data_IF_136777872863
#
_entry.id   IF_136777872863
#
_cell.length_a   1.000
_cell.length_b   1.000
_cell.length_c   1.000
_cell.angle_alpha   90.00
_cell.angle_beta   90.00
_cell.angle_gamma   90.00
#
_symmetry.space_group_name_H-M   'P 1'
#
loop_
_entity.id
_entity.type
_entity.pdbx_description
1 polymer ?
#
# COMPACT_ATOMS: atom_id res chain seq x y z
N UNK A 1 17.69 0.53 -19.33
CA UNK A 1 18.70 0.29 -18.35
C UNK A 1 19.12 -1.12 -17.79
N UNK A 2 20.32 -1.53 -17.71
CA UNK A 2 20.50 -2.54 -16.95
C UNK A 2 21.11 -3.06 -15.34
N UNK A 3 19.48 -3.67 -14.69
CA UNK A 3 19.39 -3.82 -13.35
C UNK A 3 20.81 -4.46 -12.76
N UNK A 4 21.49 -4.82 -11.46
CA UNK A 4 22.71 -5.50 -10.99
C UNK A 4 21.44 -6.86 -10.58
N UNK A 5 22.03 -8.04 -11.01
CA UNK A 5 20.91 -9.18 -10.58
C UNK A 5 21.77 -9.58 -9.31
N UNK A 6 20.53 -10.17 -8.66
CA UNK A 6 21.18 -10.71 -7.20
C UNK A 6 21.10 -12.16 -7.35
N UNK A 7 21.91 -13.19 -6.77
CA UNK A 7 21.75 -14.23 -6.56
C UNK A 7 21.04 -14.96 -6.37
N UNK A 8 20.70 -16.07 -6.01
CA UNK A 8 19.20 -16.66 -5.52
C UNK A 8 19.80 -16.71 -3.79
N UNK A 9 20.93 -16.67 -3.26
CA UNK A 9 20.99 -17.02 -1.95
C UNK A 9 21.18 -15.30 -1.52
N UNK A 10 21.53 -14.25 -2.55
CA UNK A 10 21.11 -13.36 -1.68
C UNK A 10 19.71 -12.55 -1.99
N UNK A 11 19.12 -13.15 -3.12
CA UNK A 11 17.32 -12.65 -2.97
C UNK A 11 16.69 -13.86 -2.19
N UNK A 12 16.82 -15.22 -1.29
CA UNK A 12 16.24 -15.44 -0.63
C UNK A 12 16.36 -15.44 0.79
N UNK A 13 17.60 -14.65 1.22
CA UNK A 13 18.22 -13.77 2.14
C UNK A 13 17.38 -12.93 2.69
N UNK A 14 17.33 -11.69 1.16
CA UNK A 14 16.34 -10.54 1.44
C UNK A 14 14.99 -10.63 1.35
N UNK A 15 14.09 -12.28 0.58
CA UNK A 15 12.88 -12.48 1.14
C UNK A 15 12.38 -13.16 1.76
N UNK A 16 13.58 -13.39 3.13
CA UNK A 16 13.34 -14.24 4.46
C UNK A 16 12.22 -13.41 4.82
N UNK A 17 11.42 -13.97 5.96
CA UNK A 17 10.14 -13.09 6.57
C UNK A 17 11.66 -12.67 7.80
N UNK A 18 11.20 -11.00 8.09
CA UNK A 18 12.05 -10.45 8.78
C UNK A 18 11.80 -10.69 10.12
N UNK A 19 13.02 -10.96 11.23
CA UNK A 19 13.32 -10.72 12.40
C UNK A 19 13.42 -9.72 12.80
N UNK A 20 13.19 -9.33 14.17
CA UNK A 20 13.96 -8.07 15.03
C UNK A 20 13.41 -6.83 14.47
N UNK A 21 14.09 -5.64 14.80
CA UNK A 21 13.56 -4.68 14.42
C UNK A 21 14.12 -4.29 13.43
N UNK A 22 13.43 -3.60 12.48
CA UNK A 22 13.76 -3.53 10.96
C UNK A 22 13.80 -1.97 10.62
N UNK A 23 14.45 -1.34 9.55
CA UNK A 23 14.42 0.32 9.04
C UNK A 23 13.94 0.15 8.17
N UNK A 24 12.69 0.89 8.10
CA UNK A 24 11.57 1.25 7.14
C UNK A 24 11.34 2.45 6.49
N UNK A 25 10.82 2.70 5.30
CA UNK A 25 10.37 4.02 4.98
C UNK A 25 9.06 3.52 4.65
N UNK A 26 8.13 4.56 4.32
CA UNK A 26 6.90 4.66 4.07
C UNK A 26 6.26 4.88 2.65
N UNK A 27 5.77 5.15 1.61
CA UNK A 27 5.66 5.14 0.39
C UNK A 27 3.50 5.14 0.45
N UNK A 28 3.00 6.21 0.07
CA UNK A 28 1.73 6.34 0.59
C UNK A 28 0.74 7.53 -0.59
N UNK A 29 -0.63 7.22 -0.89
CA UNK A 29 -0.88 8.25 -1.44
C UNK A 29 -2.38 8.33 -0.01
N UNK A 30 -1.72 8.94 1.19
CA UNK A 30 -2.28 8.88 2.16
C UNK A 30 -4.08 9.50 2.22
N UNK A 31 -4.53 10.44 0.99
CA UNK A 31 -5.79 11.03 0.99
C UNK A 31 -6.21 10.66 0.44
N UNK A 32 -6.13 9.57 -0.54
CA UNK A 32 -6.95 9.12 -1.58
C UNK A 32 -7.92 8.12 -1.08
N UNK A 33 -7.93 7.29 0.01
CA UNK A 33 -8.66 6.66 0.46
C UNK A 33 -8.61 7.10 2.29
N UNK A 34 -8.77 6.07 3.45
CA UNK A 34 -8.65 6.38 4.63
C UNK A 34 -8.18 4.87 5.50
N UNK A 35 -7.24 4.27 4.73
CA UNK A 35 -6.15 2.94 5.31
C UNK A 35 -4.95 3.75 5.68
N UNK A 36 -4.26 4.45 4.30
CA UNK A 36 -2.97 4.46 4.73
C UNK A 36 -2.77 5.36 5.83
N UNK A 37 -4.00 6.02 6.54
CA UNK A 37 -3.73 6.88 7.67
C UNK A 37 -3.62 5.87 8.99
N UNK A 38 -4.09 4.86 8.75
CA UNK A 38 -4.41 3.65 10.00
C UNK A 38 -2.66 3.15 9.09
N UNK A 39 -2.03 2.48 8.42
CA UNK A 39 -0.84 2.19 8.20
C UNK A 39 0.44 2.93 8.75
N UNK A 40 0.37 4.52 8.50
CA UNK A 40 1.22 5.20 9.09
C UNK A 40 1.32 5.14 10.66
N UNK A 41 0.16 5.68 11.38
CA UNK A 41 -0.09 5.57 12.33
C UNK A 41 0.26 4.22 13.40
N UNK A 42 -0.03 2.97 12.63
CA UNK A 42 0.31 1.65 13.33
C UNK A 42 1.98 1.65 13.75
N UNK A 43 2.41 1.93 11.89
CA UNK A 43 3.96 1.56 11.44
C UNK A 43 4.51 2.53 13.04
N UNK A 44 4.01 3.92 12.82
CA UNK A 44 4.86 4.80 13.90
C UNK A 44 4.71 4.28 15.28
N UNK A 45 3.68 3.37 15.87
CA UNK A 45 3.30 3.30 17.43
C UNK A 45 3.75 1.79 17.26
N UNK A 46 4.99 0.93 16.39
CA UNK A 46 5.23 -0.02 16.44
C UNK A 46 6.81 0.10 16.65
N UNK A 47 7.35 0.83 17.15
CA UNK A 47 8.79 1.21 17.54
C UNK A 47 9.71 0.11 17.69
N UNK A 48 9.42 -1.11 18.75
CA UNK A 48 9.77 -2.22 18.63
C UNK A 48 10.15 -3.04 17.66
N UNK A 49 9.37 -3.09 16.30
CA UNK A 49 8.93 -4.08 14.86
C UNK A 49 10.07 -2.45 14.22
N UNK A 50 9.67 -1.81 14.26
CA UNK A 50 9.46 -0.58 12.94
C UNK A 50 10.69 0.24 13.70
N UNK A 51 11.94 0.73 12.46
CA UNK A 51 12.32 2.18 12.66
C UNK A 51 11.84 2.93 11.41
N UNK A 52 10.85 4.04 11.68
CA UNK A 52 10.35 4.54 10.63
C UNK A 52 11.71 5.21 9.91
N UNK A 53 12.10 6.26 9.27
CA UNK A 53 13.06 6.80 8.99
C UNK A 53 12.36 7.98 8.18
N UNK A 54 11.29 7.66 7.10
CA UNK A 54 10.64 8.52 6.55
C UNK A 54 9.20 7.97 5.80
N UNK A 55 8.54 8.99 5.41
CA UNK A 55 6.95 8.80 4.76
C UNK A 55 6.87 9.65 3.31
N UNK A 56 7.01 8.74 2.28
CA UNK A 56 6.79 9.93 1.19
C UNK A 56 5.42 9.87 1.09
N UNK A 57 5.63 10.99 0.64
CA UNK A 57 3.61 11.08 -0.08
C UNK A 57 4.05 10.77 -1.49
N UNK A 58 3.32 9.93 -1.89
CA UNK A 58 2.89 9.30 -3.17
C UNK A 58 2.07 10.23 -3.94
N UNK A 59 2.19 10.47 -5.64
CA UNK A 59 0.98 11.24 -6.09
C UNK A 59 -0.22 10.22 -5.99
N UNK A 60 -1.59 10.78 -6.27
CA UNK A 60 -2.39 10.16 -6.52
C UNK A 60 -3.66 10.15 -7.50
N UNK A 61 -3.66 10.00 -8.52
CA UNK A 61 -4.87 10.13 -9.29
C UNK A 61 -6.27 8.96 -9.73
N UNK A 62 -7.39 9.63 -9.08
CA UNK A 62 -8.44 8.64 -9.43
C UNK A 62 -8.79 8.32 -10.71
N UNK A 63 -8.16 8.83 -11.94
CA UNK A 63 -8.77 8.96 -13.39
C UNK A 63 -9.27 7.74 -13.63
N UNK A 64 -8.35 6.42 -13.54
CA UNK A 64 -8.46 5.45 -13.45
C UNK A 64 -9.42 4.76 -13.23
N UNK A 65 -9.57 5.04 -11.93
CA UNK A 65 -11.33 4.23 -11.38
C UNK A 65 -12.11 5.02 -11.52
N UNK A 66 -12.10 6.53 -11.80
CA UNK A 66 -13.55 7.32 -12.05
C UNK A 66 -13.72 6.45 -13.81
N UNK A 67 -13.06 6.22 -14.17
CA UNK A 67 -13.62 5.86 -15.80
C UNK A 67 -13.73 4.03 -15.33
N UNK A 68 -12.81 3.41 -14.64
CA UNK A 68 -13.76 2.41 -14.52
C UNK A 68 -15.14 2.52 -14.01
N UNK A 69 -15.22 2.64 -12.99
CA UNK A 69 -16.48 3.05 -11.96
C UNK A 69 -17.85 3.56 -12.66
N UNK A 70 -17.51 4.30 -13.92
CA UNK A 70 -18.27 5.45 -14.17
C UNK A 70 -18.68 6.53 -13.17
N UNK A 71 -17.74 6.89 -12.59
CA UNK A 71 -17.85 7.91 -11.37
C UNK A 71 -18.73 9.17 -11.45
N UNK A 72 -18.50 9.61 -12.85
CA UNK A 72 -18.84 10.58 -13.35
C UNK A 72 -20.35 10.96 -13.58
N UNK A 73 -20.98 9.92 -14.47
CA UNK A 73 -22.31 9.39 -14.04
C UNK A 73 -22.90 9.11 -12.80
N UNK A 74 -22.10 9.01 -11.95
CA UNK A 74 -22.78 8.64 -10.23
C UNK A 74 -22.64 9.80 -9.46
N UNK A 75 -22.06 11.13 -9.98
CA UNK A 75 -21.84 12.44 -9.28
C UNK A 75 -20.62 12.24 -8.34
N UNK A 76 -20.09 11.05 -8.08
CA UNK A 76 -18.86 11.35 -6.99
C UNK A 76 -17.64 12.01 -7.42
N UNK A 77 -17.91 13.37 -6.39
CA UNK A 77 -16.03 13.77 -6.62
C UNK A 77 -15.10 12.81 -6.53
N UNK A 78 -14.03 12.85 -7.39
CA UNK A 78 -12.53 12.70 -7.43
C UNK A 78 -11.80 13.19 -7.62
N UNK A 79 -10.31 13.56 -6.96
CA UNK A 79 -9.27 13.89 -7.24
C UNK A 79 -8.74 13.40 -8.68
N UNK A 80 -8.61 13.72 -9.77
CA UNK A 80 -8.31 13.46 -10.38
C UNK A 80 -6.77 14.36 -11.31
N UNK A 81 -6.41 15.05 -10.77
CA UNK A 81 -5.21 16.24 -10.94
C UNK A 81 -3.83 15.00 -9.98
N UNK A 82 -2.95 15.12 -10.34
CA UNK A 82 -2.32 14.22 -9.98
C UNK A 82 -1.50 15.23 -9.31
N UNK A 83 -1.18 16.34 -9.50
CA UNK A 83 -0.51 17.60 -8.42
C UNK A 83 -1.37 17.82 -7.05
N UNK A 84 -2.84 17.90 -7.21
CA UNK A 84 -3.79 18.47 -6.43
C UNK A 84 -3.22 16.61 -5.36
N UNK A 85 -3.37 15.68 -5.69
CA UNK A 85 -3.60 14.22 -5.05
C UNK A 85 -1.81 14.05 -4.17
N UNK A 86 -0.70 14.37 -5.14
CA UNK A 86 0.34 14.56 -4.47
C UNK A 86 0.39 15.67 -2.84
N UNK A 87 -0.16 16.94 -2.75
CA UNK A 87 -0.60 18.09 -1.90
C UNK A 87 -1.78 17.54 -1.22
N UNK A 88 -2.44 16.81 -1.39
CA UNK A 88 -3.41 15.99 -0.43
C UNK A 88 -2.92 14.90 0.61
N UNK A 89 -2.24 14.00 0.07
CA UNK A 89 -1.07 13.39 0.40
C UNK A 89 -0.41 14.09 1.69
N UNK A 90 0.62 15.01 0.92
CA UNK A 90 1.15 15.57 1.48
C UNK A 90 0.78 16.08 2.82
N UNK A 91 0.02 16.98 2.85
CA UNK A 91 -1.13 17.59 3.75
C UNK A 91 -1.75 16.73 4.70
N UNK A 92 -1.72 15.73 4.45
CA UNK A 92 -2.78 14.33 5.20
C UNK A 92 -1.24 13.64 6.29
N UNK A 93 -0.05 13.61 5.83
CA UNK A 93 1.01 13.08 6.32
C UNK A 93 1.26 13.39 7.86
N UNK A 94 1.39 15.18 7.64
CA UNK A 94 1.64 16.34 8.08
C UNK A 94 0.36 16.04 9.45
N UNK A 95 -0.61 16.04 8.70
CA UNK A 95 -1.98 16.45 9.53
C UNK A 95 -1.80 15.05 10.95
N UNK A 96 -1.41 13.48 10.57
CA UNK A 96 -0.91 12.43 10.82
C UNK A 96 -0.15 12.93 12.10
N UNK A 97 1.07 13.20 12.14
CA UNK A 97 2.47 13.81 12.38
C UNK A 97 1.81 15.01 13.69
N UNK A 98 0.99 15.60 13.41
CA UNK A 98 0.57 16.49 14.42
C UNK A 98 -0.22 15.94 15.14
N UNK A 99 -1.42 14.84 14.99
CA UNK A 99 -2.30 14.15 15.73
C UNK A 99 -0.98 13.31 16.80
N UNK A 100 -0.31 12.77 16.69
CA UNK A 100 0.54 11.79 17.23
C UNK A 100 2.00 12.77 17.67
N UNK A 101 2.18 14.30 17.79
CA UNK A 101 2.72 14.96 18.38
C UNK A 101 4.40 14.86 17.94
N UNK A 102 4.12 14.63 16.50
CA UNK A 102 5.95 14.03 15.90
C UNK A 102 6.24 15.25 15.12
N UNK A 103 7.04 15.25 15.19
CA UNK A 103 8.14 16.48 14.18
C UNK A 103 8.23 16.00 12.71
N UNK A 104 7.38 16.59 11.41
CA UNK A 104 7.53 16.29 9.98
C UNK A 104 8.99 16.34 9.94
N UNK A 105 10.04 17.14 10.33
CA UNK A 105 11.04 17.54 9.86
C UNK A 105 12.32 16.50 9.74
N UNK A 106 12.76 16.38 8.43
CA UNK A 106 13.57 15.42 7.47
C UNK A 106 13.20 14.14 7.77
N UNK A 107 11.77 14.29 7.92
CA UNK A 107 10.98 12.53 7.70
C UNK A 107 9.78 12.47 7.32
N UNK A 108 9.49 13.87 6.25
CA UNK A 108 7.89 13.98 5.51
C UNK A 108 8.72 14.68 4.21
N UNK A 109 8.52 13.84 2.90
CA UNK A 109 9.17 14.14 1.90
C UNK A 109 7.95 14.03 0.46
N UNK A 110 7.72 15.00 -0.14
CA UNK A 110 6.73 15.14 -1.18
C UNK A 110 7.71 13.86 -2.24
N UNK A 111 6.53 13.14 -2.96
CA UNK A 111 6.85 12.16 -3.98
C UNK A 111 6.92 13.36 -5.48
N UNK A 112 6.36 12.43 -6.09
CA UNK A 112 6.84 12.29 -7.88
C UNK A 112 5.85 13.45 -8.34
N UNK A 113 5.96 14.65 -9.00
CA UNK A 113 5.18 14.87 -9.51
C UNK A 113 3.99 14.57 -11.07
N UNK A 114 4.61 13.70 -10.80
CA UNK A 114 3.82 13.18 -12.40
C UNK A 114 4.33 11.72 -12.34
N UNK A 115 3.86 11.34 -12.78
CA UNK A 115 4.03 9.17 -13.12
C UNK A 115 5.30 9.29 -14.50
N UNK A 116 5.80 8.41 -14.67
CA UNK A 116 6.70 7.87 -15.67
C UNK A 116 6.46 8.00 -16.59
N UNK A 117 7.17 8.53 -17.24
CA UNK A 117 7.44 8.79 -18.93
C UNK A 117 7.61 7.76 -20.15
N UNK A 118 8.87 7.24 -19.67
CA UNK A 118 9.16 5.63 -20.06
C UNK A 118 9.50 4.93 -18.60
N UNK A 119 10.60 3.90 -19.41
CA UNK A 119 11.39 3.42 -18.03
C UNK A 119 12.67 3.33 -17.71
N UNK A 120 12.85 4.59 -18.52
CA UNK A 120 14.82 5.09 -18.44
C UNK A 120 14.56 6.23 -17.47
N UNK A 121 13.99 7.01 -17.46
CA UNK A 121 14.08 8.39 -16.99
C UNK A 121 13.56 8.60 -16.04
N UNK A 122 14.22 8.60 -14.98
CA UNK A 122 13.43 8.66 -13.16
C UNK A 122 12.97 10.30 -12.97
N UNK A 123 11.71 10.17 -12.44
CA UNK A 123 11.38 11.10 -11.63
C UNK A 123 11.56 12.05 -10.64
N UNK A 124 12.46 13.34 -10.86
CA UNK A 124 12.70 13.37 -9.57
C UNK A 124 12.37 14.06 -8.54
N UNK A 125 12.39 13.87 -7.54
CA UNK A 125 11.70 13.93 -5.85
C UNK A 125 12.51 14.50 -4.74
N UNK A 126 11.73 14.68 -3.87
CA UNK A 126 12.48 14.69 -2.26
C UNK A 126 12.14 13.39 -1.74
N UNK A 127 11.12 12.56 -2.01
CA UNK A 127 11.44 11.26 -1.73
C UNK A 127 11.90 10.30 -2.43
N UNK A 128 11.89 10.17 -3.64
CA UNK A 128 12.98 9.45 -4.47
C UNK A 128 14.64 9.49 -4.39
N UNK A 129 14.75 10.99 -4.01
CA UNK A 129 16.22 11.51 -3.66
C UNK A 129 16.60 10.77 -2.19
N UNK A 130 15.89 10.63 -1.40
CA UNK A 130 15.88 10.35 0.46
C UNK A 130 15.77 9.18 0.39
N UNK A 131 15.23 8.14 -0.44
CA UNK A 131 14.89 7.02 -0.56
C UNK A 131 16.42 6.25 -1.36
N UNK A 132 17.05 6.62 -1.77
CA UNK A 132 18.42 6.72 -2.12
C UNK A 132 19.04 6.91 -1.22
N UNK A 133 19.37 7.81 -0.62
CA UNK A 133 20.01 7.89 0.15
C UNK A 133 20.13 7.30 1.33
N UNK A 134 18.66 7.08 1.75
CA UNK A 134 18.67 5.88 3.29
C UNK A 134 18.95 4.62 2.85
N UNK A 135 18.99 4.46 1.70
CA UNK A 135 19.30 3.34 0.85
C UNK A 135 20.87 2.75 1.33
N UNK A 136 21.64 3.77 0.65
CA UNK A 136 22.99 3.90 1.18
C UNK A 136 24.07 4.28 1.92
N UNK A 137 22.75 4.55 3.21
CA UNK A 137 23.76 5.03 4.67
C UNK A 137 23.87 3.56 5.23
N UNK A 138 23.18 2.44 5.02
CA UNK A 138 23.70 1.41 6.10
C UNK A 138 23.70 0.25 5.04
N UNK A 139 24.62 -0.89 5.25
CA UNK A 139 24.32 -2.47 4.86
C UNK A 139 23.27 -3.15 5.25
N UNK A 140 22.26 -2.69 6.20
CA UNK A 140 21.26 -3.09 6.68
C UNK A 140 20.25 -2.96 5.95
N UNK A 141 19.44 -4.16 5.36
CA UNK A 141 18.27 -3.71 4.36
C UNK A 141 17.23 -2.40 4.83
N UNK A 142 16.54 -1.91 3.94
CA UNK A 142 15.79 -1.21 4.42
C UNK A 142 14.61 -1.20 3.63
N UNK A 143 13.76 -1.48 4.55
CA UNK A 143 12.39 -2.15 4.35
C UNK A 143 10.96 -0.88 3.43
N UNK A 144 10.76 -0.74 2.37
CA UNK A 144 9.71 0.33 1.72
C UNK A 144 8.62 -0.83 2.13
N UNK A 145 8.03 0.30 2.76
CA UNK A 145 6.21 -0.28 2.71
C UNK A 145 5.52 0.81 1.84
N UNK A 146 5.35 -0.17 0.53
CA UNK A 146 4.53 0.92 -0.34
C UNK A 146 2.89 0.93 -0.17
N UNK A 147 2.25 1.61 0.21
CA UNK A 147 0.74 1.40 -0.25
C UNK A 147 -0.14 2.52 -1.05
N UNK A 148 0.91 2.99 -1.84
CA UNK A 148 0.07 3.82 -3.22
C UNK A 148 0.35 3.59 -4.19
N UNK A 149 0.99 4.01 -5.63
CA UNK A 149 1.20 3.80 -6.80
C UNK A 149 3.20 4.09 -6.43
N UNK A 150 3.16 3.47 -7.17
CA UNK A 150 4.80 2.94 -7.21
C UNK A 150 6.11 3.57 -7.59
N UNK A 151 5.34 5.06 -8.04
CA UNK A 151 6.28 6.08 -9.09
C UNK A 151 7.56 6.48 -8.35
N UNK A 152 7.83 6.56 -6.96
CA UNK A 152 8.60 7.29 -6.17
C UNK A 152 9.80 6.12 -6.19
N UNK A 153 9.73 4.94 -5.84
CA UNK A 153 10.01 3.57 -5.49
C UNK A 153 11.00 3.64 -7.28
N UNK A 154 10.23 3.33 -8.32
CA UNK A 154 11.16 3.43 -9.11
C UNK A 154 11.60 4.07 -10.13
N UNK A 155 11.44 5.39 -9.53
CA UNK A 155 12.18 6.64 -9.58
C UNK A 155 13.65 6.72 -8.90
N UNK A 156 13.86 6.13 -7.80
CA UNK A 156 14.71 5.89 -6.57
C UNK A 156 15.20 4.67 -7.61
N UNK A 157 14.99 3.73 -7.79
CA UNK A 157 15.79 2.56 -8.57
C UNK A 157 16.37 2.90 -10.12
N UNK A 158 15.43 3.85 -10.89
CA UNK A 158 16.45 4.64 -11.99
C UNK A 158 17.34 5.36 -11.70
N UNK A 159 17.31 6.31 -10.38
CA UNK A 159 18.24 7.46 -10.13
C UNK A 159 20.01 6.30 -9.35
N UNK A 160 19.86 5.37 -9.03
CA UNK A 160 20.50 4.34 -8.38
C UNK A 160 20.09 3.00 -8.42
N UNK A 161 20.32 2.05 -9.73
CA UNK A 161 20.37 0.88 -9.55
C UNK A 161 20.67 0.04 -8.14
N UNK A 162 21.92 0.25 -7.76
CA UNK A 162 22.40 -0.21 -6.80
C UNK A 162 21.51 -1.02 -5.57
N UNK A 163 20.86 0.14 -4.91
CA UNK A 163 19.97 0.05 -4.28
C UNK A 163 19.05 -0.96 -4.47
N UNK A 164 18.79 -1.63 -5.79
CA UNK A 164 17.84 -3.17 -5.31
C UNK A 164 18.65 -3.91 -4.44
N UNK A 165 20.06 -4.16 -4.44
CA UNK A 165 20.56 -4.95 -3.66
C UNK A 165 20.40 -4.51 -1.87
N UNK A 166 19.86 -3.49 -1.53
CA UNK A 166 19.84 -2.87 0.29
C UNK A 166 18.33 -2.47 0.02
N UNK A 167 17.54 -2.59 -0.69
CA UNK A 167 16.06 -2.62 -0.28
C UNK A 167 15.06 -3.55 -0.14
N UNK A 168 13.89 -3.78 0.63
CA UNK A 168 13.06 -5.07 0.33
C UNK A 168 11.80 -4.10 0.27
N UNK A 169 11.00 -4.26 -1.01
CA UNK A 169 9.57 -3.57 -0.85
C UNK A 169 8.73 -4.35 -0.76
N UNK A 170 7.89 -4.21 0.36
CA UNK A 170 6.64 -4.41 0.44
C UNK A 170 5.29 -3.90 0.43
N UNK A 171 4.78 -3.91 -0.80
CA UNK A 171 3.85 -3.39 -1.63
C UNK A 171 2.26 -4.19 -1.82
N UNK A 172 1.83 -3.60 -1.27
CA UNK A 172 0.20 -3.76 -1.54
C UNK A 172 0.09 -3.33 -2.89
N UNK A 173 -0.51 -4.50 -3.73
CA UNK A 173 -0.47 -4.19 -4.98
C UNK A 173 -1.55 -5.66 -5.56
N UNK A 174 -1.93 -4.89 -7.13
CA UNK A 174 -2.72 -6.25 -7.66
C UNK A 174 -3.34 -7.15 -6.79
N UNK A 175 -3.98 -8.39 -7.47
CA UNK A 175 -4.21 -9.06 -7.00
C UNK A 175 -3.92 -10.59 -7.28
N UNK A 176 -4.52 -11.34 -6.21
CA UNK A 176 -4.06 -13.03 -6.16
C UNK A 176 -3.01 -13.36 -7.34
N UNK A 177 -2.40 -13.98 -7.81
CA UNK A 177 -1.71 -14.75 -8.96
C UNK A 177 -2.49 -15.62 -9.65
N UNK A 178 -3.73 -16.22 -9.45
CA UNK A 178 -4.26 -17.06 -9.91
C UNK A 178 -5.26 -16.33 -10.41
N UNK A 179 -5.96 -15.01 -10.37
CA UNK A 179 -7.03 -14.23 -10.96
C UNK A 179 -6.82 -13.97 -12.17
N UNK A 180 -7.78 -13.73 -13.09
CA UNK A 180 -8.13 -13.75 -14.61
C UNK A 180 -7.75 -12.22 -14.63
N UNK A 181 -7.31 -11.35 -13.75
CA UNK A 181 -6.63 -9.79 -14.27
C UNK A 181 -6.26 -9.64 -12.87
N UNK A 182 -5.53 -8.50 -12.50
CA UNK A 182 -4.65 -8.14 -11.72
C UNK A 182 -4.73 -6.75 -11.52
N UNK A 183 -6.19 -6.31 -11.53
CA UNK A 183 -6.45 -4.69 -11.82
C UNK A 183 -6.85 -4.57 -10.41
N UNK A 184 -5.97 -3.15 -10.10
CA UNK A 184 -5.83 -2.86 -8.40
C UNK A 184 -5.45 -1.41 -8.49
N UNK A 185 -6.03 -0.25 -7.63
CA UNK A 185 -5.59 0.83 -7.65
C UNK A 185 -4.30 1.30 -7.51
N UNK A 186 -3.37 0.91 -6.53
CA UNK A 186 -1.92 1.45 -6.49
C UNK A 186 -1.06 0.66 -7.75
N UNK A 187 -1.30 -0.50 -8.18
CA UNK A 187 -0.57 -1.02 -9.80
C UNK A 187 -1.14 -0.53 -10.44
N UNK A 188 -2.59 -0.35 -10.86
CA UNK A 188 -3.41 0.48 -12.02
C UNK A 188 -2.93 1.95 -12.93
N UNK A 189 -2.17 2.66 -11.21
CA UNK A 189 -1.58 4.32 -11.97
C UNK A 189 -0.51 4.56 -12.39
N UNK A 190 0.74 3.76 -12.09
CA UNK A 190 1.63 4.36 -13.51
C UNK A 190 2.11 2.44 -13.19
N UNK A 191 1.65 2.25 -14.59
CA UNK A 191 1.90 1.18 -15.41
C UNK A 191 3.45 1.01 -15.45
N UNK A 192 4.18 2.10 -16.30
CA UNK A 192 5.63 1.63 -16.59
C UNK A 192 6.16 1.73 -15.25
N UNK A 193 6.05 2.03 -13.75
CA UNK A 193 6.67 2.06 -12.66
C UNK A 193 6.13 0.84 -12.31
N UNK A 194 4.80 0.13 -11.88
CA UNK A 194 4.60 -1.21 -11.81
C UNK A 194 5.31 -2.34 -12.41
N UNK A 195 5.18 -2.24 -14.23
CA UNK A 195 6.68 -2.77 -14.56
C UNK A 195 7.95 -2.59 -14.23
N UNK A 196 8.64 -1.59 -13.78
CA UNK A 196 9.89 -1.36 -13.70
C UNK A 196 9.90 -2.55 -12.37
N UNK A 197 9.26 -2.58 -11.62
CA UNK A 197 9.02 -3.20 -10.22
C UNK A 197 9.07 -4.40 -10.70
N UNK A 198 8.15 -5.27 -11.17
CA UNK A 198 8.42 -6.44 -11.06
C UNK A 198 9.31 -6.86 -11.74
N UNK A 199 10.09 -6.35 -12.87
CA UNK A 199 10.82 -6.76 -13.90
C UNK A 199 12.42 -6.20 -13.50
N UNK A 200 13.12 -4.98 -12.50
CA UNK A 200 14.09 -4.76 -12.12
C UNK A 200 14.78 -5.84 -11.25
N UNK A 201 13.97 -6.75 -10.79
CA UNK A 201 14.65 -8.25 -9.83
C UNK A 201 15.10 -6.99 -8.37
N UNK A 202 14.30 -6.33 -8.42
CA UNK A 202 14.52 -5.89 -6.50
C UNK A 202 13.71 -6.70 -5.46
N UNK A 203 13.94 -7.08 -4.58
CA UNK A 203 13.54 -7.83 -3.71
C UNK A 203 12.30 -7.26 -3.33
N UNK A 204 11.09 -8.13 -3.96
CA UNK A 204 9.68 -7.49 -4.03
C UNK A 204 8.35 -9.24 -2.94
N UNK A 205 7.76 -8.49 -2.08
CA UNK A 205 7.08 -8.77 -1.07
C UNK A 205 5.74 -8.66 -1.96
N UNK A 206 4.71 -9.03 -2.36
CA UNK A 206 3.41 -8.55 -2.48
C UNK A 206 2.51 -8.97 -1.83
N UNK A 207 1.55 -8.07 -1.68
CA UNK A 207 0.33 -8.05 -0.43
C UNK A 207 -1.21 -7.95 -1.49
N UNK A 208 -1.62 -8.96 -1.86
CA UNK A 208 -2.46 -9.10 -2.88
C UNK A 208 -3.48 -8.14 -2.23
N UNK A 209 -4.13 -7.74 -2.93
CA UNK A 209 -5.62 -6.40 -2.70
C UNK A 209 -6.87 -7.42 -1.60
N UNK A 210 -7.49 -8.46 -3.27
CA UNK A 210 -8.43 -9.01 -2.76
C UNK A 210 -8.24 -10.72 -2.38
N UNK A 211 -8.58 -11.05 -1.56
CA UNK A 211 -8.10 -12.58 -0.72
C UNK A 211 -7.66 -12.24 0.04
N UNK A 212 -6.65 -11.15 0.46
CA UNK A 212 -5.55 -11.13 1.19
C UNK A 212 -5.85 -9.78 2.10
N UNK A 213 -5.62 -8.89 1.65
CA UNK A 213 -5.79 -8.09 2.65
C UNK A 213 -7.08 -6.89 2.98
N UNK A 214 -8.23 -7.29 1.68
CA UNK A 214 -9.35 -7.85 1.71
C UNK A 214 -10.36 -8.23 3.28
N UNK A 215 -9.54 -9.04 4.15
CA UNK A 215 -9.82 -9.83 4.97
C UNK A 215 -9.85 -8.65 6.32
N UNK A 216 -9.10 -7.24 6.43
CA UNK A 216 -9.08 -6.39 7.43
C UNK A 216 -10.27 -5.45 7.36
N UNK A 217 -10.87 -6.04 7.18
CA UNK A 217 -12.77 -4.97 7.34
C UNK A 217 -12.54 -4.72 9.10
N UNK A 218 -13.04 -3.68 9.22
CA UNK A 218 -13.41 -2.46 10.37
C UNK A 218 -14.79 -2.31 10.44
N UNK A 219 -15.43 -2.74 11.45
CA UNK A 219 -16.70 -2.07 11.53
C UNK A 219 -16.10 -0.80 12.68
N UNK A 220 -17.72 -0.16 12.67
CA UNK A 220 -17.62 1.15 13.27
C UNK A 220 -17.82 0.75 14.82
N UNK A 221 -18.42 -0.10 15.01
CA UNK A 221 -18.55 -0.74 16.32
C UNK A 221 -17.28 -1.14 17.05
N UNK A 222 -15.86 -1.55 16.50
CA UNK A 222 -14.69 -2.04 16.91
C UNK A 222 -14.14 -0.69 17.06
N UNK A 223 -14.24 0.29 16.03
CA UNK A 223 -13.57 1.95 16.35
C UNK A 223 -14.29 2.33 17.30
N UNK A 224 -15.34 2.61 17.41
CA UNK A 224 -15.88 2.91 18.73
C UNK A 224 -15.77 2.65 20.51
N UNK A 225 -15.60 1.61 20.36
CA UNK A 225 -15.42 0.38 21.32
C UNK A 225 -14.05 0.34 21.67
N UNK A 226 -12.86 0.52 20.43
CA UNK A 226 -11.21 0.01 20.78
C UNK A 226 -10.25 1.42 20.69
N UNK A 227 -10.83 2.47 19.86
CA UNK A 227 -10.19 3.75 19.50
C UNK A 227 -11.07 4.54 20.05
N UNK A 228 -12.16 5.37 20.08
CA UNK A 228 -12.68 6.33 20.49
C UNK A 228 -12.94 6.82 21.62
N UNK A 229 -11.82 7.72 21.81
CA UNK A 229 -11.76 8.18 23.27
C UNK A 229 -10.33 8.10 23.92
N UNK A 230 -9.64 7.28 23.31
CA UNK A 230 -8.35 6.91 23.77
C UNK A 230 -7.03 7.57 23.29
N UNK A 231 -7.11 8.21 22.08
CA UNK A 231 -5.78 9.01 21.55
C UNK A 231 -6.42 9.73 20.54
N UNK A 232 -5.67 11.42 20.23
CA UNK A 232 -6.18 12.01 18.79
C UNK A 232 -6.47 11.44 17.74
N UNK A 233 -5.54 10.58 17.46
CA UNK A 233 -4.95 9.84 16.09
C UNK A 233 -6.32 8.88 16.28
N UNK A 234 -6.70 8.54 17.23
CA UNK A 234 -7.41 7.48 17.26
C UNK A 234 -9.09 7.91 17.33
N UNK A 235 -9.47 9.07 17.81
CA UNK A 235 -10.08 9.46 17.46
C UNK A 235 -10.29 10.06 15.84
N UNK A 236 -9.42 10.59 15.40
CA UNK A 236 -9.31 10.97 14.19
C UNK A 236 -9.54 10.00 12.74
N UNK A 237 -9.05 8.80 13.39
CA UNK A 237 -9.40 7.59 12.62
C UNK A 237 -10.78 6.88 12.55
N UNK A 238 -11.15 6.78 13.74
CA UNK A 238 -12.56 6.79 13.94
C UNK A 238 -13.85 7.66 13.30
N UNK A 239 -13.21 9.11 13.15
CA UNK A 239 -14.21 9.90 12.53
C UNK A 239 -13.94 9.93 10.81
N UNK A 240 -13.34 9.80 10.32
CA UNK A 240 -12.93 9.36 9.24
C UNK A 240 -13.90 7.80 8.39
N UNK A 241 -13.24 6.82 9.25
CA UNK A 241 -13.69 5.79 8.24
C UNK A 241 -15.45 5.61 8.78
N UNK A 242 -16.25 6.36 9.84
CA UNK A 242 -17.69 6.43 10.85
C UNK A 242 -18.33 7.24 9.51
N UNK A 243 -17.78 8.71 9.17
CA UNK A 243 -17.97 9.68 8.15
C UNK A 243 -18.76 9.07 6.69
N UNK A 244 -17.46 8.08 6.51
CA UNK A 244 -17.78 7.35 5.20
C UNK A 244 -18.91 6.59 5.31
N UNK A 245 -19.46 5.54 6.13
CA UNK A 245 -19.99 4.81 6.48
C UNK A 245 -21.26 5.41 6.43
N UNK A 246 -21.60 7.01 7.24
CA UNK A 246 -23.39 7.27 7.15
C UNK A 246 -23.44 8.10 6.40
N UNK A 247 -22.52 8.64 5.52
CA UNK A 247 -22.46 9.57 4.33
C UNK A 247 -22.89 8.85 3.15
N UNK A 248 -24.39 8.96 2.34
CA UNK A 248 -25.03 8.48 1.57
C UNK A 248 -23.92 8.25 0.19
N UNK A 249 -23.11 9.38 -0.11
CA UNK A 249 -21.55 9.71 -0.56
C UNK A 249 -20.72 8.49 -0.75
N UNK A 250 -20.61 8.40 0.75
CA UNK A 250 -19.45 7.18 0.63
C UNK A 250 -20.46 5.88 0.45
N UNK A 251 -21.15 5.53 1.09
CA UNK A 251 -21.94 4.10 0.82
C UNK A 251 -21.83 4.07 -0.62
N UNK A 252 -22.48 4.87 -1.94
CA UNK A 252 -22.31 5.20 -3.17
C UNK A 252 -21.06 4.87 -4.30
N UNK A 253 -19.97 5.01 -3.67
CA UNK A 253 -18.78 5.54 -3.46
C UNK A 253 -18.65 3.68 -3.44
N UNK A 254 -18.61 3.23 -2.51
CA UNK A 254 -18.33 1.48 -1.83
C UNK A 254 -18.78 0.42 -2.35
N UNK A 255 -20.21 0.84 -3.25
CA UNK A 255 -20.73 0.49 -3.71
C UNK A 255 -20.16 0.21 -5.33
N UNK A 256 -20.24 1.25 -6.17
CA UNK A 256 -19.33 1.00 -7.19
C UNK A 256 -17.65 0.70 -7.44
N UNK A 257 -16.82 0.52 -6.09
CA UNK A 257 -15.80 0.04 -6.17
C UNK A 257 -16.21 -1.29 -5.94
N UNK A 258 -16.78 -2.15 -5.24
CA UNK A 258 -16.68 -3.77 -4.62
C UNK A 258 -17.62 -4.43 -6.37
N UNK A 259 -19.09 -3.34 -7.39
CA UNK A 259 -19.05 -3.71 -8.37
C UNK A 259 -18.05 -3.73 -9.75
N UNK A 260 -16.63 -2.81 -9.27
CA UNK A 260 -15.71 -2.45 -10.51
C UNK A 260 -14.96 -3.95 -9.92
N UNK A 261 -14.03 -4.30 -8.86
CA UNK A 261 -13.52 -5.36 -8.60
C UNK A 261 -13.81 -6.73 -8.65
N UNK A 262 -15.16 -6.89 -8.76
CA UNK A 262 -15.54 -8.12 -8.85
C UNK A 262 -16.01 -8.15 -10.24
N UNK A 263 -15.44 -7.27 -11.33
CA UNK A 263 -16.19 -7.57 -12.24
C UNK A 263 -15.71 -8.79 -13.31
N UNK A 264 -16.19 -9.37 -13.86
CA UNK A 264 -15.15 -10.51 -14.16
C UNK A 264 -15.06 -11.60 -13.20
N UNK A 265 -15.58 -12.14 -12.39
CA UNK A 265 -15.21 -13.14 -11.43
C UNK A 265 -16.21 -14.10 -11.44
N UNK A 266 -17.53 -13.48 -12.26
CA UNK A 266 -18.97 -14.56 -12.06
C UNK A 266 -18.37 -16.01 -13.12
N UNK A 267 -17.02 -16.05 -13.46
CA UNK A 267 -17.00 -17.23 -14.67
C UNK A 267 -16.06 -17.89 -13.01
N UNK A 268 -15.60 -17.37 -12.16
CA UNK A 268 -14.50 -18.35 -11.41
C UNK A 268 -15.63 -19.18 -10.28
N UNK A 269 -16.93 -18.63 -10.26
CA UNK A 269 -17.46 -18.91 -8.74
C UNK A 269 -17.46 -18.29 -8.15
N UNK A 270 -17.13 -17.17 -7.67
CA UNK A 270 -16.82 -16.14 -6.76
C UNK A 270 -17.77 -15.53 -6.47
N UNK A 271 -18.73 -16.45 -5.10
CA UNK A 271 -19.59 -16.39 -4.36
C UNK A 271 -19.86 -15.10 -3.56
N UNK A 272 -17.90 -14.72 -3.31
CA UNK A 272 -17.38 -13.61 -2.77
C UNK A 272 -18.04 -12.16 -3.23
N UNK A 273 -19.05 -12.07 -4.25
CA UNK A 273 -19.48 -10.78 -4.68
C UNK A 273 -19.89 -9.73 -3.33
N UNK A 274 -19.37 -8.86 -2.35
CA UNK A 274 -20.24 -8.33 -1.42
C UNK A 274 -21.68 -8.49 -1.87
N UNK A 275 -22.49 -8.90 -1.16
CA UNK A 275 -23.87 -9.19 -1.07
C UNK A 275 -24.56 -7.55 -1.03
N UNK A 276 -25.97 -7.04 -1.21
CA UNK A 276 -26.46 -6.24 -0.22
C UNK A 276 -26.06 -6.24 1.16
N UNK A 277 -26.53 -7.17 1.69
CA UNK A 277 -26.52 -7.74 3.27
C UNK A 277 -24.78 -6.98 3.61
N UNK A 278 -24.15 -7.67 2.69
CA UNK A 278 -22.08 -6.61 3.67
C UNK A 278 -22.25 -5.34 3.25
N UNK A 279 -22.95 -4.81 2.22
CA UNK A 279 -22.70 -3.37 1.85
C UNK A 279 -23.50 -2.36 2.98
N UNK A 280 -24.34 -2.93 3.46
CA UNK A 280 -25.17 -2.46 4.39
C UNK A 280 -24.57 -2.47 6.09
N UNK A 281 -23.43 -3.77 5.84
CA UNK A 281 -22.95 -3.51 7.32
C UNK A 281 -21.69 -2.30 7.23
N UNK A 282 -22.43 -1.74 8.46
CA UNK A 282 -21.29 -0.75 8.49
C UNK A 282 -19.48 -0.89 9.41
N UNK A 283 -18.74 -1.45 7.67
CA UNK A 283 -17.82 -1.91 7.82
C UNK A 283 -17.23 -0.81 6.48
N UNK A 284 -15.71 -0.67 7.31
CA UNK A 284 -14.57 -0.72 6.12
C UNK A 284 -12.92 -1.52 6.22
N UNK A 285 -12.97 -1.62 4.79
CA UNK A 285 -11.61 -2.66 4.57
C UNK A 285 -10.41 -1.36 4.82
N UNK A 286 -9.68 -2.20 5.66
CA UNK A 286 -8.41 -0.81 5.75
C UNK A 286 -7.22 -1.54 5.39
N UNK A 287 -6.82 -1.62 4.05
CA UNK A 287 -6.02 -2.81 3.47
C UNK A 287 -4.91 -2.51 3.40
N UNK A 288 -4.17 -1.14 3.94
CA UNK A 288 -2.67 -0.72 3.82
C UNK A 288 -2.25 -1.12 5.22
N UNK A 289 -3.00 -1.76 6.08
CA UNK A 289 -2.49 -1.86 7.10
C UNK A 289 -1.61 -3.51 7.32
N UNK A 290 -2.52 -4.00 6.11
CA UNK A 290 -1.46 -5.20 5.73
C UNK A 290 -0.19 -5.50 5.71
N UNK A 291 0.81 -4.37 4.98
CA UNK A 291 2.24 -4.49 4.73
C UNK A 291 3.26 -4.02 5.77
N UNK A 292 2.32 -3.20 6.89
CA UNK A 292 2.57 -2.98 8.29
C UNK A 292 2.43 -4.06 8.75
N UNK A 293 1.92 -4.66 9.38
CA UNK A 293 1.43 -6.48 9.97
C UNK A 293 2.67 -7.43 9.68
N UNK A 294 2.86 -7.34 8.03
CA UNK A 294 3.47 -8.35 7.55
C UNK A 294 5.26 -8.41 8.31
N UNK A 295 5.72 -6.89 8.52
CA UNK A 295 6.75 -6.34 9.35
C UNK A 295 6.66 -6.62 10.58
N UNK A 296 5.62 -6.32 11.06
CA UNK A 296 5.69 -6.23 12.57
C UNK A 296 5.73 -7.79 13.04
N UNK A 297 4.51 -8.27 12.29
CA UNK A 297 4.56 -9.96 12.79
C UNK A 297 4.26 -11.11 11.33
N UNK A 298 5.52 -11.57 10.66
CA UNK A 298 4.90 -12.23 9.61
C UNK A 298 4.08 -13.45 9.49
N UNK A 299 4.22 -13.88 10.67
CA UNK A 299 3.03 -15.14 10.81
C UNK A 299 1.81 -15.04 11.20
N UNK A 300 1.79 -13.53 11.16
CA UNK A 300 0.04 -13.12 11.12
C UNK A 300 -0.36 -12.89 9.38
N UNK A 301 0.98 -12.90 8.36
CA UNK A 301 0.50 -12.84 6.83
C UNK A 301 1.31 -13.70 6.37
N UNK A 302 0.81 -15.31 6.60
CA UNK A 302 1.12 -16.10 5.82
C UNK A 302 1.39 -16.26 4.33
N UNK A 303 3.08 -16.50 3.68
CA UNK A 303 3.84 -15.78 2.93
C UNK A 303 4.20 -16.56 1.95
N UNK A 304 4.36 -17.47 0.45
CA UNK A 304 5.34 -18.25 0.41
C UNK A 304 6.39 -17.61 -1.19
N UNK A 305 7.13 -18.06 -1.44
CA UNK A 305 8.12 -17.34 -2.36
C UNK A 305 7.63 -18.51 -4.03
N UNK A 306 7.70 -17.66 -5.03
CA UNK A 306 7.06 -17.99 -6.56
C UNK A 306 7.93 -17.59 -6.95
N UNK A 307 8.40 -18.23 -8.22
CA UNK A 307 8.85 -17.20 -9.57
C UNK A 307 8.07 -16.20 -9.96
N UNK A 308 8.77 -14.94 -10.02
CA UNK A 308 8.01 -13.56 -10.82
C UNK A 308 7.05 -13.63 -11.69
N UNK A 309 6.05 -13.25 -11.81
CA UNK A 309 5.58 -13.42 -13.41
C UNK A 309 5.22 -12.16 -14.05
N UNK A 310 5.48 -12.29 -15.12
CA UNK A 310 5.62 -10.19 -15.74
C UNK A 310 3.93 -10.16 -15.69
N UNK A 311 4.04 -8.85 -15.84
CA UNK A 311 2.54 -7.64 -15.78
C UNK A 311 3.04 -7.30 -16.82
N UNK A 312 1.46 -7.65 -17.53
CA UNK A 312 0.76 -7.61 -18.94
C UNK A 312 0.02 -5.95 -18.93
N UNK A 313 -0.02 -5.26 -20.28
CA UNK A 313 -0.32 -3.76 -20.23
C UNK A 313 -1.93 -3.97 -20.23
N UNK A 314 -2.58 -4.77 -20.37
CA UNK A 314 -3.69 -5.81 -20.10
C UNK A 314 -4.08 -5.85 -18.68
N UNK A 315 -3.34 -5.55 -17.49
CA UNK A 315 -2.88 -5.76 -16.57
C UNK A 315 -3.76 -6.93 -15.84
N UNK A 316 -2.64 -7.76 -16.33
CA UNK A 316 -2.56 -9.81 -15.60
C UNK A 316 -1.32 -9.66 -15.18
N UNK A 317 -1.24 -10.76 -14.63
CA UNK A 317 -0.58 -12.07 -14.70
C UNK A 317 -0.44 -12.64 -15.70
N UNK A 318 0.99 -12.73 -16.29
CA UNK A 318 1.11 -13.81 -17.52
C UNK A 318 1.73 -14.79 -17.00
N UNK A 319 0.65 -16.31 -17.25
CA UNK A 319 1.23 -17.46 -16.53
C UNK A 319 1.88 -17.68 -17.59
N UNK A 320 2.92 -18.84 -16.92
CA UNK A 320 4.15 -19.50 -17.20
C UNK A 320 5.55 -18.64 -17.95
N UNK A 321 5.01 -17.41 -17.74
CA UNK A 321 6.31 -16.03 -18.24
C UNK A 321 6.71 -15.72 -17.46
N UNK A 322 7.68 -16.96 -16.43
CA UNK A 322 8.73 -16.45 -15.12
C UNK A 322 9.53 -15.21 -15.79
N UNK A 323 9.90 -14.15 -14.84
CA UNK A 323 11.28 -13.63 -15.10
C UNK A 323 12.65 -14.18 -15.21
N UNK A 324 12.30 -15.27 -14.01
CA UNK A 324 13.83 -15.67 -13.74
C UNK A 324 14.25 -15.18 -12.09
N UNK A 325 13.15 -14.69 -11.35
CA UNK A 325 13.75 -13.80 -10.01
C UNK A 325 12.52 -14.43 -9.20
N UNK A 326 12.82 -14.25 -8.06
CA UNK A 326 12.03 -14.52 -7.25
C UNK A 326 11.22 -13.57 -6.51
N UNK A 327 9.87 -14.02 -6.05
CA UNK A 327 8.56 -12.71 -5.59
C UNK A 327 7.71 -13.64 -4.21
N UNK A 328 8.24 -12.87 -3.24
CA UNK A 328 7.49 -13.43 -2.06
C UNK A 328 5.79 -12.89 -2.06
N UNK A 329 5.18 -13.75 -1.87
CA UNK A 329 3.50 -13.53 -2.39
C UNK A 329 2.69 -14.00 -1.23
N UNK A 330 2.22 -12.85 -0.10
CA UNK A 330 1.14 -12.89 0.84
C UNK A 330 -0.08 -13.51 0.44
N UNK A 331 -0.41 -14.50 1.09
CA UNK A 331 -1.63 -15.81 1.07
C UNK A 331 -2.76 -15.58 1.46
N UNK A 332 -2.78 -15.30 2.65
CA UNK A 332 -3.71 -15.00 3.82
C UNK A 332 -3.48 -13.75 4.81
N UNK A 333 -4.35 -13.20 5.45
CA UNK A 333 -3.83 -12.67 6.94
C UNK A 333 -4.99 -12.63 7.57
N UNK A 334 -4.16 -12.75 9.12
CA UNK A 334 -5.03 -13.29 10.13
C UNK A 334 -5.57 -11.97 10.78
N UNK A 335 -6.95 -11.53 10.54
CA UNK A 335 -7.24 -10.00 10.72
C UNK A 335 -7.42 -9.92 11.71
N UNK A 336 -7.95 -11.20 13.16
CA UNK A 336 -8.14 -10.14 14.48
C UNK A 336 -7.13 -10.56 15.16
N UNK A 337 -5.67 -11.01 14.84
CA UNK A 337 -3.96 -10.56 15.33
C UNK A 337 -3.73 -9.19 15.17
N UNK A 338 -4.00 -8.95 13.58
CA UNK A 338 -3.41 -7.61 13.10
C UNK A 338 -4.40 -7.03 14.32
N UNK A 339 -5.94 -6.57 13.79
CA UNK A 339 -6.82 -5.64 14.41
C UNK A 339 -6.34 -5.51 15.77
N UNK A 340 -6.23 -6.62 16.57
CA UNK A 340 -6.04 -6.51 17.86
C UNK A 340 -4.70 -5.81 17.92
N UNK A 341 -3.56 -6.11 17.84
CA UNK A 341 -2.00 -5.06 18.09
C UNK A 341 -1.94 -3.52 17.95
N UNK A 342 -2.93 -3.71 16.36
CA UNK A 342 -3.27 -2.20 15.69
C UNK A 342 -4.02 -1.36 17.14
N UNK A 343 -4.91 -1.82 17.16
CA UNK A 343 -5.96 -1.16 18.21
C UNK A 343 -5.14 -0.89 19.65
N UNK A 344 -4.77 -1.49 19.87
CA UNK A 344 -3.99 -1.98 21.43
C UNK A 344 -2.72 -0.47 21.00
N UNK A 345 -2.23 -0.06 20.15
CA UNK A 345 -1.03 0.35 19.73
C UNK A 345 -1.44 1.64 19.80
N UNK A 346 -2.42 2.15 18.64
CA UNK A 346 -2.85 3.47 18.48
C UNK A 346 -3.63 3.92 19.86
N UNK A 347 -4.23 3.02 20.33
CA UNK A 347 -4.89 3.69 21.65
C UNK A 347 -3.73 4.21 22.80
N UNK A 348 -2.73 4.08 22.62
CA UNK A 348 -1.42 4.53 23.19
C UNK A 348 -0.96 5.45 22.86
N UNK A 349 -1.74 6.06 21.34
CA UNK A 349 -1.08 6.75 20.84
C UNK A 349 -0.80 8.64 22.07
N UNK A 350 -0.31 9.62 21.69
CA UNK A 350 -0.43 11.07 22.91
C UNK A 350 -2.24 11.36 22.52
N UNK A 351 -2.32 11.52 23.46
CA UNK A 351 -3.95 12.18 23.80
C UNK A 351 -4.25 13.89 23.30
#
# INVERSE_FOLDING_TARGET
MKFPALTAEESAARLAPPTGRVRAVIDSDTYNEVDDQFAIAYALQSPERLNVEAVYAAPFSSAFLAKMMNADDAGIPMTTDLQEGLEQSYQEILHLFSLMDRDPAGMVFRGSPRYLSDRETPVESEAARDLVRSANESDEPLYVIAIGEITNVASAILMDPSIIRKIVVVWLAGQPLHWPHTIEFNLGQDMLASQLMVECGVPLVLVPCMSVASNLTVTAAELERYLKGTSRVADYLTQIVTSQLTQEMGMTWLRLFHQTYNKGLDDYGAAGVPTTATMLSPSRIIWDISTVAYLVNPTWCPSALTEQPRLTDDIRWAAGEGLGHAVRVCNYIYRDAVLGDMFAKLAKAPK
#
